data_IF_101721345823
#
_entry.id   IF_101721345823
#
_cell.length_a   1.000
_cell.length_b   1.000
_cell.length_c   1.000
_cell.angle_alpha   90.00
_cell.angle_beta   90.00
_cell.angle_gamma   90.00
#
_symmetry.space_group_name_H-M   'P 1'
#
loop_
_entity.id
_entity.type
_entity.pdbx_description
1 polymer ?
#
# COMPACT_ATOMS: atom_id res chain seq x y z
N UNK A 1 -28.61 -15.43 -6.54
CA UNK A 1 -27.12 -15.46 -6.50
C UNK A 1 -26.18 -14.64 -6.86
N UNK A 2 -26.64 -13.15 -6.96
CA UNK A 2 -25.92 -12.47 -8.15
C UNK A 2 -24.44 -12.57 -7.84
N UNK A 3 -23.78 -13.27 -8.86
CA UNK A 3 -22.25 -12.92 -9.04
C UNK A 3 -21.71 -11.69 -9.59
N UNK A 4 -21.46 -11.02 -8.34
CA UNK A 4 -20.40 -9.70 -8.87
C UNK A 4 -19.78 -10.18 -9.63
N UNK A 5 -19.18 -9.16 -10.71
CA UNK A 5 -18.57 -9.44 -11.91
C UNK A 5 -17.43 -8.62 -11.13
N UNK A 6 -16.72 -9.45 -10.90
CA UNK A 6 -14.94 -9.24 -10.21
C UNK A 6 -14.26 -8.24 -11.32
N UNK A 7 -14.54 -6.92 -11.20
CA UNK A 7 -14.01 -6.15 -12.22
C UNK A 7 -12.17 -6.84 -12.11
N UNK A 8 -11.73 -7.27 -12.66
CA UNK A 8 -10.19 -7.60 -12.60
C UNK A 8 -9.31 -6.14 -12.85
N UNK A 9 -9.05 -5.65 -11.91
CA UNK A 9 -7.98 -4.20 -12.02
C UNK A 9 -6.73 -4.83 -11.62
N UNK A 10 -5.91 -4.56 -12.93
CA UNK A 10 -4.00 -5.03 -12.89
C UNK A 10 -3.53 -4.23 -11.69
N UNK A 11 -2.52 -4.24 -11.06
CA UNK A 11 -1.95 -4.12 -10.05
C UNK A 11 -0.17 -4.40 -9.80
N UNK A 12 0.15 -4.43 -11.54
CA UNK A 12 1.09 -4.29 -12.29
C UNK A 12 2.89 -3.53 -11.62
N UNK A 13 2.07 -2.37 -11.46
CA UNK A 13 3.11 -1.62 -11.36
C UNK A 13 2.64 -0.44 -10.20
N UNK A 14 3.40 0.49 -9.21
CA UNK A 14 2.75 1.11 -8.20
C UNK A 14 4.01 1.94 -8.06
N UNK A 15 3.62 3.59 -7.81
CA UNK A 15 4.59 4.58 -7.86
C UNK A 15 4.35 5.29 -6.32
N UNK A 16 4.83 6.13 -6.02
CA UNK A 16 4.42 6.76 -4.75
C UNK A 16 4.71 8.57 -5.46
N UNK A 17 3.78 9.22 -4.80
CA UNK A 17 3.50 10.85 -4.81
C UNK A 17 3.51 11.38 -3.53
N UNK A 18 4.67 12.46 -3.23
CA UNK A 18 4.91 12.70 -2.00
C UNK A 18 2.91 14.01 -1.42
N UNK A 19 2.62 13.73 -0.53
CA UNK A 19 1.68 14.34 -0.40
C UNK A 19 1.80 15.73 0.27
N UNK A 20 3.42 15.98 0.30
CA UNK A 20 3.33 17.34 1.05
C UNK A 20 3.77 18.29 -0.71
N UNK A 21 3.69 17.72 -2.45
CA UNK A 21 3.86 18.12 -3.15
C UNK A 21 2.58 17.90 -3.86
N UNK A 22 2.00 17.96 -4.15
CA UNK A 22 0.50 17.89 -5.07
C UNK A 22 0.93 18.49 -6.35
N UNK A 23 1.59 18.71 -6.83
CA UNK A 23 2.06 19.14 -8.20
C UNK A 23 2.75 17.85 -8.70
N UNK A 24 3.04 16.96 -8.02
CA UNK A 24 3.49 15.47 -8.25
C UNK A 24 2.47 14.74 -8.97
N UNK A 25 1.64 14.67 -8.11
CA UNK A 25 0.59 13.61 -8.40
C UNK A 25 0.12 13.22 -9.69
N UNK A 26 -0.45 14.19 -10.47
CA UNK A 26 -0.61 14.04 -11.92
C UNK A 26 0.38 13.66 -12.71
N UNK A 27 1.67 14.04 -12.12
CA UNK A 27 3.18 13.37 -12.91
C UNK A 27 2.82 12.01 -12.73
N UNK A 28 2.66 11.72 -11.37
CA UNK A 28 2.59 10.26 -10.87
C UNK A 28 1.03 9.75 -12.24
N UNK A 29 0.39 10.09 -11.76
CA UNK A 29 -0.88 9.55 -12.94
C UNK A 29 -0.54 9.31 -14.54
N UNK A 30 0.41 10.38 -14.72
CA UNK A 30 0.82 10.27 -16.19
C UNK A 30 1.98 9.02 -16.24
N UNK A 31 2.31 8.57 -15.56
CA UNK A 31 4.16 7.65 -15.76
C UNK A 31 2.99 6.16 -16.52
N UNK A 32 1.82 5.89 -16.57
CA UNK A 32 1.33 5.02 -17.17
C UNK A 32 1.49 3.44 -16.27
N UNK A 33 1.29 4.03 -14.75
CA UNK A 33 1.11 3.21 -13.37
C UNK A 33 -0.10 2.46 -13.26
N UNK A 34 -0.06 1.51 -12.58
CA UNK A 34 -1.81 1.08 -12.84
C UNK A 34 -2.13 1.35 -11.34
N UNK A 35 -1.24 1.44 -10.31
CA UNK A 35 -1.30 2.53 -9.25
C UNK A 35 -0.81 3.23 -8.77
N UNK A 36 -1.09 4.65 -8.09
CA UNK A 36 -0.40 6.12 -7.85
C UNK A 36 -0.80 6.07 -6.25
N UNK A 37 0.05 6.05 -5.11
CA UNK A 37 -0.02 6.25 -3.94
C UNK A 37 0.21 7.76 -3.52
N UNK A 38 -0.59 8.42 -3.03
CA UNK A 38 -0.51 10.00 -2.23
C UNK A 38 0.29 9.12 -1.11
N UNK A 39 1.84 9.98 -1.06
CA UNK A 39 2.88 9.19 0.47
C UNK A 39 2.43 10.38 1.73
N UNK A 40 2.04 9.54 3.10
CA UNK A 40 1.70 10.83 4.59
C UNK A 40 2.73 10.39 5.30
N UNK A 41 3.29 8.79 5.06
CA UNK A 41 4.36 8.00 5.89
C UNK A 41 5.71 8.37 6.21
N UNK A 42 6.75 7.66 5.97
CA UNK A 42 8.08 7.92 6.29
C UNK A 42 8.15 8.68 5.23
N UNK A 43 8.27 9.05 3.75
CA UNK A 43 8.87 10.02 2.87
C UNK A 43 8.08 11.19 3.33
N UNK A 44 7.79 11.59 4.70
CA UNK A 44 7.18 12.69 5.11
C UNK A 44 7.92 13.23 6.57
N UNK A 45 8.42 13.98 6.81
CA UNK A 45 9.08 14.60 8.44
C UNK A 45 7.76 14.80 8.95
N UNK A 46 8.14 14.19 10.45
CA UNK A 46 7.12 14.82 11.50
C UNK A 46 7.09 15.62 11.29
N UNK A 47 7.68 16.86 11.34
CA UNK A 47 7.09 18.74 11.67
C UNK A 47 5.71 18.90 10.42
N UNK A 48 5.94 17.70 9.22
CA UNK A 48 5.63 18.23 7.82
C UNK A 48 4.25 17.57 7.57
N UNK A 49 3.89 16.45 8.32
CA UNK A 49 2.67 15.52 8.49
C UNK A 49 1.66 16.19 8.77
N UNK A 50 1.26 17.23 9.25
CA UNK A 50 -0.01 17.61 9.24
C UNK A 50 -0.42 18.57 8.02
N UNK A 51 0.46 19.35 7.24
CA UNK A 51 0.77 19.83 5.84
C UNK A 51 0.87 19.01 4.86
N UNK A 52 1.19 17.91 4.84
CA UNK A 52 1.03 16.69 4.18
C UNK A 52 -0.12 15.86 4.09
N UNK A 53 -1.08 15.77 5.46
CA UNK A 53 -2.11 15.21 5.30
C UNK A 53 -3.26 16.33 5.04
N UNK A 54 -3.51 17.55 4.88
CA UNK A 54 -3.90 18.26 4.25
C UNK A 54 -4.19 18.67 2.89
N UNK A 55 -2.59 18.48 2.10
CA UNK A 55 -2.72 18.42 0.43
C UNK A 55 -2.74 17.41 0.23
N UNK A 56 -2.67 16.22 0.52
CA UNK A 56 -2.94 14.51 0.06
C UNK A 56 -4.35 14.35 0.19
N UNK A 57 -4.76 14.98 1.03
CA UNK A 57 -6.62 15.29 1.27
C UNK A 57 -7.11 15.34 0.45
N UNK A 58 -6.74 16.96 -0.09
CA UNK A 58 -7.35 17.89 -0.37
C UNK A 58 -7.22 17.17 -1.90
N UNK A 59 -6.61 16.54 -2.68
CA UNK A 59 -6.29 15.86 -3.82
C UNK A 59 -8.03 14.92 -4.15
N UNK A 60 -8.24 14.68 -3.02
CA UNK A 60 -9.81 13.64 -3.56
C UNK A 60 -11.27 14.43 -3.07
N UNK A 61 -10.92 16.00 -2.73
CA UNK A 61 -12.13 17.08 -2.58
C UNK A 61 -12.66 16.58 -3.70
N UNK A 62 -12.47 16.37 -5.01
CA UNK A 62 -13.18 15.89 -6.03
C UNK A 62 -13.00 14.31 -6.89
N UNK A 63 -14.45 13.73 -7.13
CA UNK A 63 -14.40 12.88 -7.73
C UNK A 63 -13.46 12.42 -8.70
N UNK A 64 -12.74 11.11 -8.43
CA UNK A 64 -11.56 10.75 -9.26
C UNK A 64 -11.95 10.03 -10.27
N UNK A 65 -11.15 9.87 -11.85
CA UNK A 65 -11.76 9.67 -13.06
C UNK A 65 -11.45 8.00 -12.85
N UNK A 66 -12.20 7.80 -13.91
CA UNK A 66 -12.49 6.09 -13.97
C UNK A 66 -11.80 5.97 -15.01
N UNK A 67 -10.50 6.02 -14.80
CA UNK A 67 -9.39 5.70 -16.23
C UNK A 67 -8.31 4.44 -16.04
N UNK A 68 -8.86 3.74 -14.96
CA UNK A 68 -7.61 2.40 -14.41
C UNK A 68 -6.87 2.56 -13.77
N UNK A 69 -6.84 3.90 -13.11
CA UNK A 69 -5.52 3.74 -11.82
C UNK A 69 -5.96 3.76 -11.10
N UNK A 70 -5.52 3.28 -10.08
CA UNK A 70 -5.90 2.82 -8.47
C UNK A 70 -5.52 3.70 -8.10
N UNK A 71 -6.01 4.87 -7.26
CA UNK A 71 -5.80 5.66 -6.44
C UNK A 71 -5.91 5.36 -4.92
N UNK A 72 -4.59 5.25 -4.39
CA UNK A 72 -4.48 5.24 -2.58
C UNK A 72 -3.49 6.38 -1.77
N UNK A 73 -3.78 6.39 -0.53
CA UNK A 73 -3.23 7.26 0.36
C UNK A 73 -2.18 5.79 1.38
N UNK A 74 -1.31 6.26 1.54
CA UNK A 74 -0.31 5.50 2.76
C UNK A 74 -0.06 6.42 3.74
N UNK A 75 -1.34 6.28 4.71
CA UNK A 75 -1.47 7.06 6.09
C UNK A 75 -0.57 6.14 7.08
N UNK A 76 -0.28 7.19 7.70
CA UNK A 76 0.70 6.33 9.14
C UNK A 76 -0.18 5.56 9.77
N UNK A 77 1.27 4.59 10.53
CA UNK A 77 0.96 3.26 10.98
C UNK A 77 -0.15 4.20 12.54
N UNK A 78 -1.43 3.24 12.22
CA UNK A 78 -2.42 3.35 13.22
C UNK A 78 -2.47 3.37 14.46
N UNK A 79 -0.74 2.83 14.67
CA UNK A 79 -0.79 3.32 16.55
C UNK A 79 0.24 4.70 16.69
N UNK A 80 0.11 5.34 16.10
CA UNK A 80 0.61 6.72 16.13
C UNK A 80 -0.63 7.74 16.15
N UNK A 81 -0.12 8.61 16.66
CA UNK A 81 -1.14 10.05 16.81
C UNK A 81 -1.10 10.66 15.88
N UNK A 82 -0.48 10.60 14.80
CA UNK A 82 -0.35 10.71 13.49
C UNK A 82 -1.23 9.85 12.36
N UNK A 83 -1.15 8.77 12.38
CA UNK A 83 -2.49 7.72 12.07
C UNK A 83 -3.73 7.95 12.17
N UNK A 84 -3.51 7.81 13.80
CA UNK A 84 -5.09 8.43 14.50
C UNK A 84 -5.43 9.48 13.83
N UNK A 85 -4.83 10.78 13.26
CA UNK A 85 -4.85 11.90 12.58
C UNK A 85 -5.57 11.75 11.08
N UNK A 86 -4.74 11.14 10.51
CA UNK A 86 -4.96 10.95 9.04
C UNK A 86 -6.35 9.60 9.53
N UNK A 87 -6.83 8.82 9.64
CA UNK A 87 -7.95 8.12 9.83
C UNK A 87 -8.73 9.37 10.12
N UNK A 88 -8.95 10.09 10.76
CA UNK A 88 -9.97 11.17 11.50
C UNK A 88 -10.08 12.20 10.17
N UNK A 89 -8.98 12.36 9.71
CA UNK A 89 -9.23 12.91 8.37
C UNK A 89 -10.48 12.36 6.90
N UNK A 90 -9.89 11.07 7.08
CA UNK A 90 -10.53 9.97 5.87
C UNK A 90 -11.73 10.16 6.60
N UNK A 91 -12.53 10.02 7.77
CA UNK A 91 -13.60 9.59 8.24
C UNK A 91 -14.35 11.05 8.23
N UNK A 92 -13.77 12.25 8.53
CA UNK A 92 -14.37 13.69 8.16
C UNK A 92 -15.19 13.97 6.75
N UNK A 93 -14.59 13.33 5.74
CA UNK A 93 -14.44 14.02 4.26
C UNK A 93 -15.50 12.82 3.71
N UNK A 94 -16.30 13.48 3.43
CA UNK A 94 -17.98 13.28 2.15
C UNK A 94 -17.60 12.66 0.69
N UNK A 95 -15.80 12.82 0.30
CA UNK A 95 -15.22 12.15 -0.55
C UNK A 95 -13.89 11.19 0.16
N UNK A 96 -13.58 10.30 0.74
CA UNK A 96 -12.94 9.67 1.02
C UNK A 96 -11.46 9.00 -0.06
N UNK A 97 -10.41 9.22 0.43
CA UNK A 97 -9.74 8.14 -0.84
C UNK A 97 -10.29 6.55 -1.56
N UNK A 98 -10.18 6.36 -2.42
CA UNK A 98 -10.82 4.99 -2.85
C UNK A 98 -10.47 3.90 -2.18
N UNK A 99 -9.00 4.18 -1.93
CA UNK A 99 -8.51 2.95 -0.94
C UNK A 99 -7.18 3.20 -0.12
N UNK A 100 -6.87 3.00 0.94
CA UNK A 100 -5.71 3.54 2.31
C UNK A 100 -4.47 2.52 1.81
N UNK A 101 -3.39 2.58 2.06
CA UNK A 101 -2.50 1.87 2.32
C UNK A 101 -1.88 1.67 3.89
N UNK A 102 -1.98 0.67 4.73
CA UNK A 102 -2.00 0.68 6.12
C UNK A 102 -0.31 -0.01 5.91
N UNK A 103 0.67 0.90 6.36
CA UNK A 103 1.85 0.61 6.82
C UNK A 103 2.36 0.09 8.59
N UNK A 104 2.98 -0.84 8.86
CA UNK A 104 3.49 -1.25 10.06
C UNK A 104 2.20 -1.65 11.50
N UNK A 105 1.20 -2.31 9.97
CA UNK A 105 0.59 -3.68 10.80
C UNK A 105 0.47 -4.35 11.67
N UNK A 106 -0.15 -4.85 13.10
CA UNK A 106 0.72 -5.84 13.53
C UNK A 106 -0.36 -7.29 13.61
N UNK A 107 -1.24 -6.87 13.45
CA UNK A 107 -2.39 -7.91 13.94
C UNK A 107 -3.71 -7.53 13.02
N UNK A 108 -4.65 -8.46 13.11
CA UNK A 108 -5.93 -8.52 12.18
C UNK A 108 -6.96 -6.99 13.09
N UNK A 109 -6.66 -7.40 14.32
CA UNK A 109 -7.91 -6.38 15.17
C UNK A 109 -7.37 -4.97 14.65
N UNK A 110 -5.70 -4.91 14.04
CA UNK A 110 -5.92 -2.99 13.67
C UNK A 110 -6.95 -3.06 11.86
N UNK A 111 -6.90 -3.92 11.40
CA UNK A 111 -7.98 -4.04 9.97
C UNK A 111 -9.76 -4.13 10.42
N UNK A 112 -9.78 -5.35 11.17
CA UNK A 112 -11.45 -4.92 11.76
C UNK A 112 -11.57 -3.70 12.54
N UNK A 113 -11.05 -3.00 13.16
CA UNK A 113 -11.03 -1.67 14.01
C UNK A 113 -11.25 -0.66 12.55
N UNK A 114 -9.84 -0.42 11.71
CA UNK A 114 -10.39 0.35 10.38
C UNK A 114 -11.48 0.24 9.79
N UNK A 115 -12.33 -1.14 9.43
CA UNK A 115 -13.28 -1.70 8.69
C UNK A 115 -14.78 -1.27 8.96
N UNK A 116 -14.63 -1.33 10.88
CA UNK A 116 -15.50 -0.73 11.48
C UNK A 116 -15.74 0.58 11.55
N UNK A 117 -14.87 1.31 11.67
CA UNK A 117 -15.32 3.04 11.30
C UNK A 117 -15.47 3.31 10.34
N UNK A 118 -14.46 2.94 9.02
CA UNK A 118 -14.97 2.90 7.41
C UNK A 118 -16.78 2.65 7.19
N UNK A 119 -17.45 1.47 7.90
CA UNK A 119 -18.08 0.92 7.60
C UNK A 119 -19.44 1.92 8.35
N UNK A 120 -19.24 2.50 9.93
CA UNK A 120 -20.33 3.48 10.23
C UNK A 120 -20.41 4.51 9.80
N UNK A 121 -18.92 5.05 9.16
CA UNK A 121 -19.11 6.11 8.12
C UNK A 121 -19.85 5.64 6.09
N UNK A 122 -20.21 4.92 5.93
CA UNK A 122 -20.57 4.51 5.07
C UNK A 122 -19.52 4.54 4.01
N UNK A 123 -18.42 4.37 4.09
CA UNK A 123 -16.95 4.88 3.31
C UNK A 123 -16.93 3.03 2.54
N UNK A 124 -16.83 3.50 1.23
CA UNK A 124 -16.27 1.92 0.33
C UNK A 124 -15.19 2.02 0.17
N UNK A 125 -13.81 2.77 1.28
CA UNK A 125 -12.58 2.92 0.64
C UNK A 125 -12.05 1.47 0.71
N UNK A 126 -11.27 1.13 -0.21
CA UNK A 126 -10.65 -0.52 0.02
C UNK A 126 -9.09 -0.07 0.45
N UNK A 127 -8.81 -1.33 1.35
CA UNK A 127 -7.57 -1.74 1.97
C UNK A 127 -6.51 -2.21 1.18
N UNK A 128 -5.20 -1.55 1.34
CA UNK A 128 -3.61 -2.65 1.03
C UNK A 128 -3.14 -2.17 2.41
N UNK A 129 -2.49 -3.69 2.92
CA UNK A 129 -1.99 -3.67 3.28
C UNK A 129 -0.62 -4.17 3.37
N UNK A 130 0.46 -3.26 4.43
CA UNK A 130 2.05 -3.49 4.09
C UNK A 130 2.45 -4.19 5.43
N UNK A 131 3.33 -5.60 5.08
CA UNK A 131 3.77 -7.02 5.41
C UNK A 131 5.17 -6.67 5.70
N UNK A 132 5.68 -5.77 6.88
CA UNK A 132 7.06 -5.05 7.44
C UNK A 132 7.47 -5.23 8.41
N UNK A 133 6.51 -5.69 9.54
CA UNK A 133 7.59 -6.20 10.53
C UNK A 133 7.15 -7.64 10.92
N UNK A 134 8.23 -8.41 12.11
CA UNK A 134 7.72 -9.40 12.59
C UNK A 134 6.47 -9.94 13.22
N UNK A 135 5.82 -9.21 13.49
CA UNK A 135 4.53 -9.32 13.97
C UNK A 135 3.31 -9.67 12.85
N UNK A 136 3.60 -8.67 11.96
CA UNK A 136 2.50 -8.89 10.64
C UNK A 136 3.16 -10.09 10.09
N UNK A 137 4.25 -10.20 9.64
CA UNK A 137 4.67 -11.80 9.28
C UNK A 137 4.12 -13.03 9.69
N UNK A 138 3.67 -13.10 11.41
CA UNK A 138 3.39 -14.09 12.38
C UNK A 138 2.14 -14.06 11.71
N UNK A 139 1.65 -13.41 12.02
CA UNK A 139 0.25 -12.89 11.66
C UNK A 139 -0.59 -12.55 9.92
N UNK A 140 0.30 -12.78 9.26
CA UNK A 140 -0.17 -12.63 7.91
C UNK A 140 -1.11 -13.14 7.17
N UNK A 141 -1.50 -14.29 7.18
CA UNK A 141 -2.84 -14.83 6.93
C UNK A 141 -4.01 -14.46 7.96
N UNK A 142 -4.42 -13.99 9.02
CA UNK A 142 -5.28 -14.09 9.67
C UNK A 142 -5.43 -12.28 9.46
N UNK A 143 -5.11 -11.38 8.94
CA UNK A 143 -4.06 -9.87 8.10
C UNK A 143 -4.67 -10.30 7.13
N UNK A 144 -4.81 -11.14 6.33
CA UNK A 144 -5.04 -11.34 4.97
C UNK A 144 -6.38 -11.42 4.31
N UNK A 145 -6.97 -12.04 6.05
CA UNK A 145 -8.31 -12.38 6.01
C UNK A 145 -9.32 -11.52 6.86
N UNK A 146 -9.03 -10.46 7.23
CA UNK A 146 -9.48 -9.78 8.17
C UNK A 146 -10.18 -8.62 8.36
N UNK A 147 -10.78 -8.46 6.58
CA UNK A 147 -11.60 -7.50 6.22
C UNK A 147 -11.60 -7.96 4.70
N UNK A 148 -13.27 -7.80 3.98
CA UNK A 148 -13.40 -8.05 2.74
C UNK A 148 -12.66 -6.48 1.72
N UNK A 149 -12.67 -5.57 2.21
CA UNK A 149 -11.96 -4.60 1.91
C UNK A 149 -10.26 -4.81 1.88
N UNK A 150 -9.74 -5.71 2.02
CA UNK A 150 -8.65 -5.95 1.40
C UNK A 150 -8.63 -6.41 0.17
N UNK A 151 -7.75 -5.72 -0.74
CA UNK A 151 -7.45 -6.11 -2.02
C UNK A 151 -6.30 -6.33 -2.52
N UNK A 152 -5.22 -5.67 -1.80
CA UNK A 152 -3.42 -6.27 -1.83
C UNK A 152 -2.94 -6.54 -0.62
N UNK A 153 -1.45 -7.39 -0.38
CA UNK A 153 -0.74 -6.98 0.45
C UNK A 153 0.73 -6.63 -0.37
N UNK A 154 1.41 -5.57 0.49
CA UNK A 154 2.34 -5.37 -0.07
C UNK A 154 3.64 -5.78 0.85
N UNK A 155 4.72 -6.47 0.29
CA UNK A 155 6.19 -6.41 1.01
C UNK A 155 6.42 -5.24 1.37
N UNK A 156 6.35 -4.76 2.23
CA UNK A 156 7.72 -3.53 3.16
C UNK A 156 9.36 -3.91 3.32
N UNK A 157 9.91 -4.74 2.27
CA UNK A 157 11.57 -5.29 2.30
C UNK A 157 12.47 -4.38 3.29
N UNK A 158 12.38 -3.18 3.16
CA UNK A 158 13.20 -2.18 3.59
C UNK A 158 13.13 -2.19 5.24
N UNK A 159 12.07 -2.08 5.85
CA UNK A 159 11.65 -2.52 6.98
C UNK A 159 11.67 -3.62 7.31
N UNK A 160 11.15 -4.84 6.74
CA UNK A 160 11.32 -6.05 7.15
C UNK A 160 12.64 -6.79 7.44
N UNK A 161 13.80 -5.80 6.32
CA UNK A 161 15.51 -6.73 6.85
C UNK A 161 15.43 -5.92 8.15
N UNK A 162 15.67 -4.83 8.20
CA UNK A 162 15.59 -4.00 9.69
C UNK A 162 15.19 -4.81 10.88
N UNK A 163 13.91 -5.07 10.74
CA UNK A 163 13.37 -6.15 11.91
C UNK A 163 14.14 -7.35 12.27
N UNK A 164 14.35 -8.05 11.03
CA UNK A 164 14.83 -9.68 11.06
C UNK A 164 16.81 -9.02 11.10
N UNK A 165 16.91 -7.92 11.12
CA UNK A 165 18.42 -7.92 11.32
C UNK A 165 19.30 -8.35 10.09
N UNK A 166 18.84 -8.60 9.27
CA UNK A 166 19.62 -8.69 7.79
C UNK A 166 19.93 -7.63 6.56
N UNK A 167 20.02 -8.12 5.90
CA UNK A 167 20.86 -7.43 4.44
C UNK A 167 19.23 -7.00 4.10
N UNK A 168 18.88 -6.13 3.18
CA UNK A 168 18.15 -5.90 2.01
C UNK A 168 18.16 -6.55 0.51
N UNK A 169 18.72 -7.89 0.57
CA UNK A 169 18.80 -8.49 -0.65
C UNK A 169 17.37 -9.64 -0.71
N UNK A 170 17.04 -9.98 -1.73
CA UNK A 170 16.32 -11.10 -2.07
C UNK A 170 16.76 -12.56 -1.58
N UNK A 171 17.80 -12.86 -1.27
CA UNK A 171 17.39 -14.38 -0.76
C UNK A 171 17.48 -14.67 0.94
N UNK A 172 18.14 -13.45 1.87
CA UNK A 172 17.65 -12.71 3.24
C UNK A 172 16.04 -12.83 3.36
N UNK A 173 15.46 -12.01 2.66
CA UNK A 173 13.77 -12.09 2.35
C UNK A 173 12.80 -12.87 1.73
N UNK A 174 13.50 -14.18 1.04
CA UNK A 174 12.62 -14.83 0.18
C UNK A 174 11.69 -15.69 1.31
N UNK A 175 11.61 -16.01 2.45
CA UNK A 175 11.27 -16.76 3.16
C UNK A 175 9.99 -15.72 3.76
N UNK A 176 9.82 -14.25 3.96
CA UNK A 176 9.06 -13.41 4.24
C UNK A 176 8.20 -13.04 3.09
N UNK A 177 8.74 -12.89 1.93
CA UNK A 177 8.11 -12.58 0.14
C UNK A 177 7.18 -14.31 0.62
N UNK A 178 7.61 -15.35 0.65
CA UNK A 178 6.89 -16.79 0.33
C UNK A 178 5.74 -16.39 1.12
N UNK A 179 5.89 -16.03 2.66
CA UNK A 179 4.98 -15.35 3.49
C UNK A 179 3.60 -15.12 3.01
N UNK A 180 3.97 -13.86 2.27
CA UNK A 180 2.85 -12.92 1.97
C UNK A 180 2.92 -13.10 0.79
N UNK A 181 3.24 -13.70 -0.06
CA UNK A 181 2.29 -14.57 -1.47
C UNK A 181 1.61 -15.42 -0.84
N UNK A 182 1.87 -16.50 -0.36
CA UNK A 182 0.89 -17.65 0.36
C UNK A 182 -0.70 -16.48 0.97
N UNK A 183 -0.04 -16.13 2.23
CA UNK A 183 -1.52 -15.85 2.30
C UNK A 183 -2.26 -14.83 1.67
N UNK A 184 -1.64 -13.97 0.52
CA UNK A 184 -2.42 -13.31 -0.56
C UNK A 184 -3.43 -14.36 -1.31
N UNK A 185 -2.45 -15.28 -1.63
CA UNK A 185 -3.02 -16.54 -2.49
C UNK A 185 -4.05 -17.37 -1.87
N UNK A 186 -3.99 -17.56 -0.43
CA UNK A 186 -4.95 -17.98 0.47
C UNK A 186 -6.39 -17.10 0.61
N UNK A 187 -5.99 -16.04 0.49
CA UNK A 187 -7.32 -14.89 0.77
C UNK A 187 -7.80 -14.10 -0.98
N UNK A 188 -7.23 -15.12 -2.07
CA UNK A 188 -7.46 -14.24 -3.30
C UNK A 188 -7.35 -12.88 -3.47
N UNK A 189 -6.31 -12.24 -2.85
CA UNK A 189 -6.21 -10.90 -3.29
C UNK A 189 -4.54 -11.13 -3.64
N UNK A 190 -3.95 -9.66 -4.33
CA UNK A 190 -3.24 -9.45 -4.88
C UNK A 190 -2.05 -9.73 -3.71
N UNK A 191 -0.65 -9.45 -4.37
CA UNK A 191 0.71 -9.19 -3.47
C UNK A 191 1.42 -8.60 -4.79
N UNK A 192 2.18 -7.64 -3.80
CA UNK A 192 3.02 -6.61 -4.59
C UNK A 192 4.18 -6.60 -3.76
N UNK A 193 5.36 -6.35 -4.42
CA UNK A 193 6.79 -6.83 -4.55
C UNK A 193 6.99 -5.39 -4.02
N UNK A 194 8.40 -4.97 -2.74
CA UNK A 194 8.92 -3.92 -2.70
C UNK A 194 9.56 -2.99 -3.46
N UNK A 195 9.71 -1.59 -3.82
CA UNK A 195 10.25 -0.74 -4.97
C UNK A 195 11.91 -1.55 -4.73
N UNK A 196 12.48 -1.71 -5.78
CA UNK A 196 14.23 -1.66 -6.31
C UNK A 196 14.72 -0.52 -5.82
N UNK A 197 15.69 -0.17 -4.91
CA UNK A 197 16.10 1.33 -3.95
C UNK A 197 17.12 1.95 -5.01
N UNK A 198 18.27 0.83 -6.11
CA UNK A 198 19.50 1.37 -7.13
C UNK A 198 18.20 1.82 -7.93
N UNK A 199 18.66 3.02 -8.44
CA UNK A 199 17.94 3.68 -9.52
C UNK A 199 19.00 3.83 -10.42
N UNK A 200 20.46 3.56 -10.71
CA UNK A 200 21.53 3.26 -11.72
C UNK A 200 21.18 1.72 -11.86
N UNK A 201 20.59 0.99 -11.12
CA UNK A 201 20.82 -0.37 -11.38
C UNK A 201 19.53 -1.07 -12.59
N UNK A 202 19.07 -0.98 -13.37
CA UNK A 202 17.77 -1.22 -14.24
C UNK A 202 17.86 -2.58 -14.42
N UNK A 203 19.19 -3.33 -14.44
CA UNK A 203 19.22 -4.89 -14.79
C UNK A 203 18.83 -5.72 -13.52
N UNK A 204 19.31 -5.15 -12.28
CA UNK A 204 19.22 -5.60 -10.97
C UNK A 204 17.38 -5.45 -11.21
N UNK A 205 16.77 -4.38 -11.27
CA UNK A 205 15.59 -4.43 -11.06
C UNK A 205 14.77 -5.02 -12.08
N UNK A 206 15.19 -5.08 -12.97
CA UNK A 206 14.38 -6.22 -14.13
C UNK A 206 14.94 -7.93 -13.78
N UNK A 207 16.11 -8.08 -13.22
CA UNK A 207 15.54 -9.40 -12.37
C UNK A 207 14.90 -9.92 -11.12
N UNK A 208 15.09 -8.64 -10.45
CA UNK A 208 14.54 -8.74 -8.83
C UNK A 208 12.57 -8.86 -9.49
N UNK A 209 12.80 -8.23 -10.41
CA UNK A 209 11.03 -7.88 -11.00
C UNK A 209 10.51 -9.40 -11.11
N UNK A 210 11.71 -10.08 -12.21
CA UNK A 210 11.56 -11.20 -12.46
C UNK A 210 11.80 -12.35 -11.61
N UNK A 211 12.11 -12.45 -10.53
CA UNK A 211 11.69 -13.00 -9.20
C UNK A 211 10.65 -13.33 -8.70
N UNK A 212 10.22 -12.25 -8.27
CA UNK A 212 9.13 -11.50 -7.45
C UNK A 212 7.88 -12.44 -8.29
N UNK A 213 7.80 -11.98 -9.83
CA UNK A 213 6.58 -12.68 -10.86
C UNK A 213 6.69 -14.13 -10.70
N UNK A 214 8.03 -14.90 -10.34
CA UNK A 214 8.43 -16.11 -10.74
C UNK A 214 7.72 -16.38 -9.15
N UNK A 215 8.02 -16.17 -7.92
CA UNK A 215 7.61 -16.81 -7.00
C UNK A 215 6.03 -15.98 -6.27
N UNK A 216 5.40 -15.06 -7.20
CA UNK A 216 3.55 -15.06 -7.09
C UNK A 216 3.26 -14.14 -6.63
N UNK A 217 4.06 -12.62 -7.14
CA UNK A 217 3.96 -11.40 -6.33
C UNK A 217 2.98 -10.97 -8.34
N UNK A 218 1.91 -10.11 -8.26
CA UNK A 218 1.08 -9.55 -8.83
C UNK A 218 1.71 -8.30 -9.72
N UNK A 219 2.32 -7.74 -8.71
CA UNK A 219 3.14 -6.73 -8.82
C UNK A 219 4.45 -6.01 -8.49
N UNK A 220 5.09 -4.81 -8.95
CA UNK A 220 6.09 -4.05 -8.16
C UNK A 220 5.92 -3.59 -7.79
N UNK A 221 6.32 -2.47 -6.58
CA UNK A 221 6.67 -1.28 -6.51
C UNK A 221 7.77 -0.40 -6.85
N UNK A 222 7.56 1.35 -6.93
CA UNK A 222 8.87 1.80 -7.81
C UNK A 222 8.85 3.41 -6.88
N UNK A 223 9.61 4.08 -7.05
CA UNK A 223 9.87 5.30 -6.30
C UNK A 223 10.43 6.26 -7.45
N UNK A 224 10.71 5.46 -8.68
CA UNK A 224 10.88 6.54 -9.78
C UNK A 224 10.22 6.20 -10.73
N UNK A 225 9.21 7.24 -11.99
CA UNK A 225 9.15 7.32 -13.02
C UNK A 225 10.00 5.94 -14.28
N UNK A 226 11.32 6.02 -13.94
CA UNK A 226 12.21 5.33 -14.80
C UNK A 226 12.04 3.72 -14.67
N UNK A 227 11.64 3.50 -13.69
CA UNK A 227 11.14 1.68 -12.86
C UNK A 227 9.53 1.49 -13.69
#
# INVERSE_FOLDING_TARGET
>A
MTTSEHTIRPRRTFIFAPGLKPEMYPKALACGTDIVCVELEDGIAPKDKDEAREKGMALFASPQADDGVERIVRINCLRTAFGLADVNAVLATNTPPPALMLPKVMTADEIIWLDDLLSERGHETRLHVIIETNASLEAVHDIAQASTRIDALFFGGVDMAAELRCSNAWEPLLYARSRVVHAAASAGIDAIDVPYLDLEDPDGMAREATLARELGFSGKGSIHPKQ
#
